data_IF_420420680858
#
_entry.id   IF_420420680858
#
_cell.length_a   1.000
_cell.length_b   1.000
_cell.length_c   1.000
_cell.angle_alpha   90.00
_cell.angle_beta   90.00
_cell.angle_gamma   90.00
#
_symmetry.space_group_name_H-M   'P 1'
#
loop_
_entity.id
_entity.type
_entity.pdbx_description
1 polymer ?
#
# COMPACT_ATOMS: atom_id res chain seq x y z
N UNK A 1 0.52 -3.01 -11.59
CA UNK A 1 -0.28 -1.95 -11.55
C UNK A 1 -1.24 -2.45 -10.09
N UNK A 2 -1.86 -1.24 -9.60
CA UNK A 2 -2.92 -1.69 -8.83
C UNK A 2 -3.17 -0.08 -8.37
N UNK A 3 -4.63 0.24 -7.65
CA UNK A 3 -5.43 1.09 -7.38
C UNK A 3 -4.21 1.69 -6.48
N UNK A 4 -3.52 1.87 -6.41
CA UNK A 4 -2.16 2.73 -6.04
C UNK A 4 -1.46 3.77 -6.91
N UNK A 5 -1.05 3.14 -7.75
CA UNK A 5 -0.96 4.15 -9.36
C UNK A 5 -1.35 4.41 -9.74
N UNK A 6 -3.41 4.66 -9.49
CA UNK A 6 -4.16 5.28 -9.40
C UNK A 6 -3.73 6.78 -8.66
N UNK A 7 -3.96 6.11 -7.05
CA UNK A 7 -4.02 7.48 -5.90
C UNK A 7 -2.14 8.29 -6.49
N UNK A 8 -1.37 7.63 -6.83
CA UNK A 8 -0.04 8.68 -6.92
C UNK A 8 -0.84 9.92 -8.26
N UNK A 9 -1.57 9.09 -9.49
CA UNK A 9 -1.92 10.12 -10.32
C UNK A 9 -3.09 11.46 -9.76
N UNK A 10 -3.77 10.82 -9.09
CA UNK A 10 -4.79 11.67 -8.60
C UNK A 10 -4.28 12.83 -7.16
N UNK A 11 -3.15 12.58 -6.87
CA UNK A 11 -2.61 13.40 -5.70
C UNK A 11 -1.14 13.68 -6.15
N UNK A 12 -1.14 13.72 -7.36
CA UNK A 12 0.40 14.34 -7.89
C UNK A 12 0.62 15.61 -7.83
N UNK A 13 -0.29 16.67 -8.32
CA UNK A 13 -0.03 17.72 -7.67
C UNK A 13 0.40 18.48 -5.97
N UNK A 14 -1.08 17.23 -5.11
CA UNK A 14 -1.01 17.85 -3.95
C UNK A 14 -0.35 17.55 -3.02
N UNK A 15 0.20 16.39 -3.26
CA UNK A 15 1.26 16.16 -2.28
C UNK A 15 3.09 15.82 -3.34
N UNK A 16 3.01 15.92 -4.37
CA UNK A 16 4.22 16.58 -5.27
C UNK A 16 4.59 14.99 -5.59
N UNK A 17 4.22 14.39 -6.16
CA UNK A 17 4.64 13.12 -6.90
C UNK A 17 4.88 13.23 -7.88
N UNK A 18 4.58 14.47 -9.18
CA UNK A 18 5.13 14.91 -9.99
C UNK A 18 6.45 15.76 -9.88
N UNK A 19 6.76 15.67 -8.68
CA UNK A 19 8.24 15.93 -8.51
C UNK A 19 9.40 14.90 -8.37
N UNK A 20 8.62 13.83 -8.54
CA UNK A 20 9.59 12.50 -8.60
C UNK A 20 10.80 12.63 -10.14
N UNK A 21 9.98 12.71 -11.03
CA UNK A 21 9.77 12.36 -12.45
C UNK A 21 9.37 13.60 -13.25
N UNK A 22 10.05 15.16 -13.51
CA UNK A 22 9.64 16.44 -14.06
C UNK A 22 9.26 15.66 -15.70
N UNK A 23 7.81 16.33 -16.12
CA UNK A 23 7.52 16.25 -17.64
C UNK A 23 7.06 17.69 -17.96
N UNK A 24 6.88 18.01 -19.20
CA UNK A 24 6.22 19.22 -19.73
C UNK A 24 5.02 19.72 -18.77
N UNK A 25 5.10 20.86 -19.04
CA UNK A 25 3.50 21.42 -18.61
C UNK A 25 2.91 21.01 -18.96
N UNK A 26 1.83 20.68 -18.00
CA UNK A 26 0.11 20.23 -17.82
C UNK A 26 0.36 18.99 -18.17
N UNK A 27 1.51 18.18 -17.85
CA UNK A 27 1.73 16.87 -17.74
C UNK A 27 1.93 16.58 -16.80
N UNK A 28 2.16 14.87 -15.86
CA UNK A 28 2.92 14.19 -15.10
C UNK A 28 3.19 12.90 -15.20
N UNK A 29 4.58 12.26 -15.01
CA UNK A 29 4.62 10.88 -15.00
C UNK A 29 4.17 10.30 -14.01
N UNK A 30 3.25 9.18 -13.96
CA UNK A 30 2.90 8.18 -13.21
C UNK A 30 4.14 7.70 -12.73
N UNK A 31 4.27 7.35 -11.00
CA UNK A 31 5.60 6.57 -10.90
C UNK A 31 5.13 5.35 -10.21
N UNK A 32 5.76 4.36 -10.26
CA UNK A 32 5.71 2.86 -10.11
C UNK A 32 6.79 2.11 -8.96
N UNK A 33 6.62 1.33 -8.38
CA UNK A 33 7.27 0.79 -7.87
C UNK A 33 7.88 -0.92 -8.78
N UNK A 34 9.21 -0.80 -8.99
CA UNK A 34 9.47 -1.94 -9.42
C UNK A 34 10.85 -2.15 -10.08
N UNK A 35 11.46 -2.85 -10.79
CA UNK A 35 12.61 -3.38 -11.22
C UNK A 35 13.67 -2.78 -12.22
N UNK A 36 14.37 -2.34 -12.54
CA UNK A 36 15.29 -1.91 -13.59
C UNK A 36 16.55 -3.06 -13.77
N UNK A 37 17.33 -2.36 -14.52
CA UNK A 37 18.51 -2.98 -14.74
C UNK A 37 19.64 -2.06 -15.49
N UNK A 38 20.77 -1.92 -15.35
CA UNK A 38 20.97 -1.02 -15.75
C UNK A 38 21.85 -0.99 -17.07
N UNK A 39 21.52 -0.13 -18.45
CA UNK A 39 21.83 -0.65 -19.75
C UNK A 39 22.83 0.02 -20.30
N UNK A 40 23.12 1.04 -19.02
CA UNK A 40 24.47 2.39 -19.66
C UNK A 40 24.84 2.50 -18.28
N UNK A 41 26.16 2.80 -17.81
CA UNK A 41 26.63 3.31 -16.81
C UNK A 41 28.18 4.65 -17.02
N UNK A 42 28.36 5.86 -16.39
CA UNK A 42 29.39 6.19 -16.45
C UNK A 42 30.21 6.31 -14.77
N UNK A 43 29.34 5.41 -13.59
CA UNK A 43 29.28 5.30 -12.49
C UNK A 43 30.61 4.29 -12.29
N UNK A 44 31.69 4.11 -11.42
CA UNK A 44 32.50 3.59 -11.76
C UNK A 44 31.87 2.07 -10.97
N UNK A 45 31.30 2.25 -9.46
CA UNK A 45 30.91 1.51 -8.61
C UNK A 45 29.32 0.54 -9.47
N UNK A 46 29.28 0.96 -10.21
CA UNK A 46 27.56 0.31 -10.70
C UNK A 46 27.71 0.17 -11.93
N UNK A 47 28.11 -1.49 -12.27
CA UNK A 47 28.30 -2.05 -13.45
C UNK A 47 26.83 -2.44 -14.58
N UNK A 48 27.44 -1.97 -15.85
CA UNK A 48 26.17 -2.48 -16.58
C UNK A 48 25.52 -3.91 -16.25
N UNK A 49 24.11 -4.10 -16.32
CA UNK A 49 23.40 -5.40 -16.05
C UNK A 49 23.25 -4.86 -14.65
N UNK A 50 23.71 -4.73 -14.02
CA UNK A 50 23.23 -4.38 -12.10
C UNK A 50 21.71 -3.92 -12.32
N UNK A 51 21.17 -5.20 -11.21
CA UNK A 51 19.96 -4.91 -11.38
C UNK A 51 19.20 -4.06 -9.26
N UNK A 52 18.36 -3.04 -9.85
CA UNK A 52 17.94 -2.17 -8.63
C UNK A 52 16.26 -2.38 -8.29
N UNK A 53 15.69 -2.33 -7.32
CA UNK A 53 14.47 -2.28 -6.85
C UNK A 53 14.18 -0.91 -6.18
N UNK A 54 13.28 -0.33 -6.56
CA UNK A 54 12.73 1.04 -5.89
C UNK A 54 11.93 2.08 -6.52
N UNK A 55 11.71 3.14 -6.62
CA UNK A 55 10.68 3.62 -7.28
C UNK A 55 11.46 4.38 -8.67
N UNK A 56 10.76 3.80 -10.11
CA UNK A 56 10.75 4.08 -11.34
C UNK A 56 9.26 4.77 -12.17
N UNK A 57 9.47 5.94 -12.70
CA UNK A 57 8.74 6.64 -14.22
C UNK A 57 7.84 5.26 -14.74
N UNK A 58 6.76 5.36 -14.98
CA UNK A 58 6.18 4.30 -15.57
C UNK A 58 6.20 4.72 -17.10
N UNK A 59 8.18 4.10 -17.08
CA UNK A 59 7.99 4.57 -18.64
C UNK A 59 9.55 3.05 -18.85
N UNK A 60 10.58 3.51 -19.99
CA UNK A 60 10.94 2.12 -20.32
C UNK A 60 12.54 2.73 -19.77
N UNK A 61 12.73 3.75 -19.59
CA UNK A 61 14.51 4.18 -19.13
C UNK A 61 13.95 5.33 -18.04
N UNK A 62 15.23 5.68 -17.09
CA UNK A 62 15.05 6.41 -15.97
C UNK A 62 17.13 6.61 -16.18
N UNK A 63 17.26 7.84 -16.22
CA UNK A 63 18.39 8.41 -15.90
C UNK A 63 18.74 8.87 -14.30
N UNK A 64 19.71 8.52 -13.79
CA UNK A 64 19.99 8.64 -12.61
C UNK A 64 21.14 9.46 -12.31
N UNK A 65 21.26 10.35 -11.17
CA UNK A 65 23.00 10.61 -10.69
C UNK A 65 23.37 10.01 -9.33
N UNK A 66 23.18 8.96 -9.22
CA UNK A 66 23.58 8.05 -8.03
C UNK A 66 24.83 8.65 -7.28
N UNK A 67 23.91 8.94 -6.17
CA UNK A 67 24.87 9.41 -4.91
C UNK A 67 25.01 8.60 -3.55
N UNK A 68 25.78 8.58 -2.74
CA UNK A 68 25.57 7.91 -1.14
C UNK A 68 25.99 6.29 -2.07
N UNK A 69 26.68 6.14 -2.54
CA UNK A 69 26.77 4.35 -2.97
C UNK A 69 27.31 3.41 -2.20
N UNK A 70 26.61 2.36 -1.80
CA UNK A 70 27.02 1.54 -1.06
C UNK A 70 26.67 -0.10 -1.57
N UNK A 71 27.14 -0.87 -0.32
CA UNK A 71 26.77 -2.54 -1.26
C UNK A 71 25.24 -2.76 -1.13
N UNK A 72 24.13 -2.16 -0.36
CA UNK A 72 23.05 -2.80 -0.63
C UNK A 72 22.44 -1.93 -0.69
N UNK A 73 22.69 -0.42 -1.29
CA UNK A 73 21.86 0.59 -1.95
C UNK A 73 22.41 1.93 -3.00
N UNK A 74 21.67 2.41 -3.52
CA UNK A 74 21.98 3.77 -4.14
C UNK A 74 20.91 4.75 -3.70
N UNK A 75 21.42 6.09 -3.79
CA UNK A 75 20.75 7.33 -3.27
C UNK A 75 20.51 7.92 -4.88
N UNK A 76 19.49 8.57 -5.66
CA UNK A 76 19.17 8.97 -6.60
C UNK A 76 19.69 10.50 -6.27
N UNK A 77 20.25 11.53 -6.36
CA UNK A 77 21.20 12.73 -5.89
C UNK A 77 20.47 13.58 -7.17
N UNK A 78 19.94 13.20 -8.19
CA UNK A 78 19.28 14.44 -8.83
C UNK A 78 18.79 15.36 -8.57
N UNK A 79 18.71 16.57 -8.66
CA UNK A 79 18.50 18.25 -8.33
C UNK A 79 16.82 18.09 -7.70
N UNK A 80 15.82 17.52 -8.44
CA UNK A 80 14.50 18.15 -8.82
C UNK A 80 13.76 16.51 -7.43
N UNK A 81 14.94 15.78 -6.63
CA UNK A 81 14.74 14.93 -5.86
C UNK A 81 15.34 15.41 -4.51
N UNK A 82 16.06 16.41 -4.46
CA UNK A 82 16.88 16.44 -3.15
C UNK A 82 15.73 16.86 -1.53
N UNK A 83 14.55 17.52 -2.01
CA UNK A 83 13.54 17.89 -1.06
C UNK A 83 12.65 16.43 -0.76
N UNK A 84 12.63 15.59 -1.66
CA UNK A 84 11.68 14.74 -1.70
C UNK A 84 11.75 13.61 -0.62
N UNK A 85 10.99 13.09 -0.06
CA UNK A 85 11.06 11.90 0.77
C UNK A 85 12.18 10.63 0.58
N UNK A 86 13.50 10.94 1.23
CA UNK A 86 14.25 9.99 1.03
C UNK A 86 14.28 8.11 0.43
N UNK A 87 12.87 7.88 1.08
CA UNK A 87 12.76 6.11 0.54
C UNK A 87 12.44 5.90 -0.48
N UNK A 88 11.92 6.93 -1.79
CA UNK A 88 11.50 7.23 -2.63
C UNK A 88 12.56 7.63 -3.85
N UNK A 89 13.57 7.86 -3.04
CA UNK A 89 14.92 8.30 -4.16
C UNK A 89 16.28 7.14 -3.19
N UNK A 90 15.71 6.12 -2.78
CA UNK A 90 16.61 4.87 -2.45
C UNK A 90 16.54 3.58 -2.89
N UNK A 91 17.34 3.27 -3.74
CA UNK A 91 17.16 2.02 -4.56
C UNK A 91 18.16 0.99 -4.10
N UNK A 92 17.52 -0.68 -3.98
CA UNK A 92 17.77 -1.14 -3.08
C UNK A 92 18.67 -1.93 -4.71
N UNK A 93 19.77 -2.42 -4.08
CA UNK A 93 20.94 -3.26 -4.74
C UNK A 93 20.43 -4.81 -4.69
N UNK A 94 19.75 -5.37 -5.76
CA UNK A 94 19.37 -7.23 -5.37
C UNK A 94 21.18 -7.90 -5.65
N UNK A 95 22.24 -7.10 -6.01
CA UNK A 95 23.41 -7.97 -5.67
C UNK A 95 23.95 -7.71 -4.28
N UNK A 96 23.70 -6.81 -3.31
CA UNK A 96 23.79 -6.57 -2.23
C UNK A 96 22.69 -7.46 -0.85
N UNK A 97 21.71 -7.81 -1.63
CA UNK A 97 20.41 -8.34 -0.72
C UNK A 97 20.73 -9.70 -0.01
N UNK A 98 20.85 -10.32 1.23
CA UNK A 98 21.05 -11.69 1.26
C UNK A 98 19.49 -12.12 1.02
N UNK A 99 19.76 -13.51 0.58
CA UNK A 99 18.63 -14.26 0.19
C UNK A 99 17.66 -13.64 -0.95
N UNK A 100 18.33 -12.71 -1.76
CA UNK A 100 17.53 -12.11 -2.75
C UNK A 100 16.96 -13.47 -3.76
N UNK A 101 15.67 -13.58 -4.15
CA UNK A 101 15.11 -14.45 -4.49
C UNK A 101 14.35 -13.64 -5.91
N UNK A 102 14.95 -13.83 -7.40
CA UNK A 102 14.33 -13.17 -8.42
C UNK A 102 12.99 -13.96 -8.88
N UNK A 103 12.79 -14.85 -8.12
CA UNK A 103 10.94 -15.94 -8.32
C UNK A 103 9.74 -14.71 -7.61
N UNK A 104 10.38 -14.03 -6.82
CA UNK A 104 10.06 -12.99 -5.83
C UNK A 104 9.35 -11.57 -6.28
N UNK A 105 10.34 -11.08 -7.60
CA UNK A 105 10.62 -9.88 -8.12
C UNK A 105 8.64 -9.05 -8.40
N UNK A 106 7.80 -9.79 -9.17
CA UNK A 106 6.48 -9.76 -9.61
C UNK A 106 6.00 -9.34 -8.17
N UNK A 107 6.01 -10.00 -6.93
CA UNK A 107 5.17 -10.10 -5.66
C UNK A 107 6.00 -8.97 -4.83
N UNK A 108 6.67 -8.46 -4.89
CA UNK A 108 7.79 -7.38 -4.50
C UNK A 108 7.12 -5.88 -4.87
N UNK A 109 7.33 -5.99 -6.46
CA UNK A 109 6.92 -4.51 -7.09
C UNK A 109 5.45 -4.41 -7.13
N UNK A 110 4.47 -5.55 -6.56
CA UNK A 110 3.31 -4.99 -6.89
C UNK A 110 2.82 -5.25 -5.23
N UNK A 111 3.19 -6.23 -4.36
CA UNK A 111 2.72 -6.32 -2.75
C UNK A 111 3.50 -5.44 -1.65
N UNK A 112 5.02 -5.47 -1.98
CA UNK A 112 5.58 -4.74 -0.76
C UNK A 112 5.06 -3.65 -0.48
N UNK A 113 5.15 -2.58 -1.27
CA UNK A 113 4.76 -1.08 -0.58
C UNK A 113 3.37 -1.19 -0.35
N UNK A 114 2.62 -1.95 -0.88
CA UNK A 114 0.80 -1.97 0.33
C UNK A 114 1.35 -2.37 1.41
N UNK A 115 1.96 -3.99 1.37
CA UNK A 115 2.00 -5.19 2.72
C UNK A 115 2.65 -4.24 4.31
N UNK A 116 4.06 -3.50 3.37
CA UNK A 116 4.43 -2.63 4.27
C UNK A 116 3.82 -1.56 5.08
N UNK A 117 2.95 -1.18 4.49
CA UNK A 117 2.05 -0.18 5.12
C UNK A 117 0.58 -1.12 6.19
N UNK A 118 0.28 -2.11 5.23
CA UNK A 118 -0.43 -3.34 6.44
C UNK A 118 0.29 -3.82 7.33
N UNK A 119 1.55 -3.97 7.41
CA UNK A 119 2.36 -4.52 9.10
C UNK A 119 2.71 -2.90 9.24
N UNK A 120 2.78 -2.34 9.32
CA UNK A 120 2.44 -0.91 9.85
C UNK A 120 1.28 -0.52 10.57
N UNK A 121 0.37 -0.66 10.11
CA UNK A 121 -1.45 -0.59 10.80
C UNK A 121 -1.63 -1.78 11.50
N UNK A 122 -1.02 -2.89 11.36
CA UNK A 122 -1.12 -4.11 12.17
C UNK A 122 -0.47 -3.56 13.44
N UNK A 123 0.54 -3.13 12.88
CA UNK A 123 1.61 -3.34 15.08
C UNK A 123 1.23 -1.75 15.33
N UNK A 124 1.00 -0.96 14.77
CA UNK A 124 -0.11 0.67 15.03
C UNK A 124 -1.00 0.21 15.63
N UNK A 125 -2.32 -0.74 15.68
CA UNK A 125 -3.32 -1.41 15.86
C UNK A 125 -2.89 -2.21 17.31
N UNK A 126 -1.79 -2.70 17.12
CA UNK A 126 -1.10 -3.64 18.47
C UNK A 126 -1.05 -2.72 19.25
N UNK A 127 0.22 -1.81 19.04
CA UNK A 127 0.66 -0.69 19.84
C UNK A 127 0.02 0.07 21.09
N UNK A 128 -1.19 0.16 20.01
CA UNK A 128 -2.54 1.16 20.85
C UNK A 128 -3.38 0.11 21.92
N UNK A 129 -3.18 -1.10 21.92
CA UNK A 129 -4.16 -2.17 23.03
C UNK A 129 -5.63 -2.19 21.72
N UNK A 130 -5.41 -2.17 20.42
CA UNK A 130 -6.37 -2.31 19.67
C UNK A 130 -7.73 -0.92 20.40
N UNK A 131 -6.58 -0.35 20.55
CA UNK A 131 -7.31 1.26 21.07
C UNK A 131 -8.65 0.31 22.18
N UNK A 132 -9.09 -0.61 23.13
CA UNK A 132 -9.69 -1.50 23.65
C UNK A 132 -10.60 -1.87 22.91
N UNK A 133 -10.50 -2.28 21.78
CA UNK A 133 -11.90 -2.98 21.01
C UNK A 133 -11.71 -4.24 20.86
N UNK A 134 -13.18 -4.80 20.72
CA UNK A 134 -13.07 -6.23 20.65
C UNK A 134 -13.31 -6.79 19.17
N UNK A 135 -13.67 -5.93 18.59
CA UNK A 135 -13.56 -6.23 16.59
C UNK A 135 -12.69 -5.18 16.20
N UNK A 136 -12.11 -5.15 14.71
CA UNK A 136 -11.41 -4.59 13.62
C UNK A 136 -12.31 -4.78 12.61
N UNK A 137 -12.77 -3.37 12.09
CA UNK A 137 -14.06 -3.61 10.76
C UNK A 137 -12.72 -2.53 9.92
N UNK A 138 -12.28 -3.40 8.87
CA UNK A 138 -12.04 -2.90 7.52
C UNK A 138 -13.09 -2.79 6.54
N UNK A 139 -12.50 -1.38 5.99
CA UNK A 139 -13.64 -0.93 4.79
C UNK A 139 -12.42 -1.34 3.84
N UNK A 140 -12.69 -1.49 2.68
CA UNK A 140 -12.29 -1.73 1.03
C UNK A 140 -11.71 -3.33 1.34
N UNK A 141 -12.12 -4.21 1.95
CA UNK A 141 -11.54 -5.76 2.34
C UNK A 141 -11.28 -6.22 1.41
N UNK A 142 -11.46 -6.15 -0.03
CA UNK A 142 -11.04 -6.32 -1.45
C UNK A 142 -9.64 -5.71 -1.85
N UNK A 143 -9.55 -4.60 -1.42
CA UNK A 143 -7.99 -3.89 -2.12
C UNK A 143 -6.49 -4.79 -1.35
N UNK A 144 -5.52 -4.57 -1.98
CA UNK A 144 -4.78 -5.66 -1.68
C UNK A 144 -4.02 -5.02 -0.06
N UNK A 145 -3.99 -3.58 0.36
CA UNK A 145 -3.81 -3.50 1.76
C UNK A 145 -4.27 -3.91 2.67
N UNK A 146 -5.69 -4.01 2.75
CA UNK A 146 -7.12 -4.57 3.38
C UNK A 146 -6.70 -5.83 3.67
N UNK A 147 -6.01 -6.68 2.63
CA UNK A 147 -6.05 -8.10 2.45
C UNK A 147 -4.52 -8.56 3.09
N UNK A 148 -3.29 -7.35 3.34
CA UNK A 148 -2.24 -7.33 3.88
C UNK A 148 -2.47 -7.67 5.21
N UNK A 149 -3.60 -6.80 5.63
CA UNK A 149 -3.46 -6.10 7.05
C UNK A 149 -4.48 -7.20 7.54
N UNK A 150 -5.83 -7.79 6.94
CA UNK A 150 -6.08 -9.39 7.63
C UNK A 150 -5.00 -10.51 7.55
N UNK A 151 -4.04 -10.11 6.70
CA UNK A 151 -3.31 -11.22 7.10
C UNK A 151 -2.35 -11.69 8.23
N UNK A 152 -2.00 -10.21 7.93
CA UNK A 152 -1.44 -9.96 9.55
C UNK A 152 -2.18 -9.78 11.27
N UNK A 153 -3.53 -9.53 11.02
CA UNK A 153 -3.98 -9.92 11.68
C UNK A 153 -4.45 -11.35 12.20
N UNK A 154 -5.03 -12.58 11.30
CA UNK A 154 -5.14 -13.87 11.26
C UNK A 154 -3.83 -14.04 11.28
N UNK A 155 -2.93 -14.01 11.02
CA UNK A 155 -1.78 -14.72 12.02
C UNK A 155 -1.29 -14.67 13.41
N UNK A 156 -2.02 -13.23 14.04
CA UNK A 156 -1.89 -12.92 15.36
C UNK A 156 -3.17 -13.40 16.17
N UNK A 157 -2.73 -14.39 17.51
CA UNK A 157 -3.48 -14.72 18.07
C UNK A 157 -3.95 -14.01 19.37
N UNK A 158 -3.33 -13.21 19.65
CA UNK A 158 -4.12 -11.86 20.15
C UNK A 158 -4.76 -10.78 19.71
N UNK A 159 -5.17 -10.61 18.07
CA UNK A 159 -5.91 -10.10 17.45
C UNK A 159 -7.21 -9.88 17.35
N UNK A 160 -8.10 -9.03 17.88
CA UNK A 160 -9.45 -9.21 17.58
C UNK A 160 -10.20 -9.82 16.52
N UNK A 161 -11.78 -9.72 16.64
CA UNK A 161 -12.71 -10.66 15.83
C UNK A 161 -11.91 -9.33 14.42
N UNK A 162 -11.67 -9.85 13.27
CA UNK A 162 -11.77 -9.17 11.75
C UNK A 162 -12.86 -9.29 11.33
N UNK A 163 -13.78 -8.10 10.60
CA UNK A 163 -14.86 -7.96 9.87
C UNK A 163 -14.13 -7.13 8.15
N UNK A 164 -14.70 -7.98 7.45
CA UNK A 164 -14.03 -7.20 6.28
C UNK A 164 -16.01 -6.48 5.50
N UNK A 165 -15.85 -4.97 5.42
CA UNK A 165 -16.95 -4.64 4.04
C UNK A 165 -16.03 -4.72 2.87
N UNK A 166 -16.87 -5.07 1.96
CA UNK A 166 -16.60 -4.58 0.38
C UNK A 166 -17.56 -4.46 -0.41
N UNK A 167 -17.72 -4.45 -1.92
CA UNK A 167 -18.71 -4.30 -2.69
C UNK A 167 -19.36 -5.68 -2.79
N UNK A 168 -20.58 -5.72 -3.06
CA UNK A 168 -21.58 -7.14 -3.37
C UNK A 168 -20.25 -7.90 -4.24
N UNK A 169 -19.75 -7.26 -5.32
CA UNK A 169 -19.09 -8.08 -6.81
C UNK A 169 -18.33 -8.40 -6.13
N UNK A 170 -17.37 -7.97 -4.76
CA UNK A 170 -16.18 -8.51 -4.59
C UNK A 170 -16.50 -9.82 -3.25
N UNK A 171 -17.47 -9.24 -2.70
CA UNK A 171 -18.00 -10.05 -1.30
C UNK A 171 -17.40 -11.69 -1.29
N UNK A 172 -18.00 -12.47 -2.16
CA UNK A 172 -17.75 -14.32 -2.33
C UNK A 172 -16.18 -14.13 -2.57
N UNK A 173 -14.89 -13.01 -3.18
CA UNK A 173 -13.82 -13.11 -3.29
C UNK A 173 -12.99 -13.22 -1.61
N UNK A 174 -13.65 -12.15 -1.35
CA UNK A 174 -13.54 -11.82 0.11
C UNK A 174 -13.65 -12.65 0.91
N UNK A 175 -14.91 -13.25 0.75
CA UNK A 175 -15.17 -14.72 2.07
C UNK A 175 -14.27 -15.94 1.55
N UNK A 176 -13.69 -16.07 -0.03
CA UNK A 176 -12.67 -17.06 -0.07
C UNK A 176 -11.45 -16.92 0.52
N UNK A 177 -11.11 -15.79 0.44
CA UNK A 177 -9.92 -15.91 1.01
C UNK A 177 -9.68 -16.74 2.47
N UNK A 178 -11.13 -16.39 3.48
CA UNK A 178 -10.64 -17.14 4.48
C UNK A 178 -9.94 -15.91 6.11
N UNK A 179 -9.78 -14.84 5.03
CA UNK A 179 -9.03 -13.88 6.42
C UNK A 179 -9.82 -13.08 7.24
N UNK A 180 -10.84 -12.62 6.93
CA UNK A 180 -11.94 -12.25 7.72
C UNK A 180 -13.03 -13.14 8.68
N UNK A 181 -13.28 -13.50 9.60
CA UNK A 181 -13.65 -13.74 10.77
C UNK A 181 -15.78 -13.58 10.29
N UNK A 182 -15.96 -12.38 9.39
CA UNK A 182 -17.02 -11.90 8.84
C UNK A 182 -17.06 -11.27 7.67
N UNK A 183 -17.81 -11.00 6.54
CA UNK A 183 -17.72 -10.20 5.50
C UNK A 183 -19.10 -9.94 5.15
N UNK A 184 -19.23 -8.68 4.94
CA UNK A 184 -20.51 -8.09 4.60
C UNK A 184 -19.87 -7.35 3.15
N UNK A 185 -21.63 -7.52 2.40
CA UNK A 185 -21.72 -6.19 1.29
C UNK A 185 -21.52 -4.63 2.65
N UNK A 186 -21.15 -3.60 1.56
CA UNK A 186 -21.53 -2.51 1.89
C UNK A 186 -22.99 -2.09 2.30
N UNK A 187 -23.81 -2.77 1.73
CA UNK A 187 -25.18 -2.23 1.81
C UNK A 187 -25.84 -3.30 3.10
N UNK A 188 -25.13 -4.08 3.48
CA UNK A 188 -25.38 -5.25 4.82
C UNK A 188 -24.50 -4.57 5.90
N UNK A 189 -23.69 -3.53 6.06
CA UNK A 189 -23.23 -2.95 7.61
C UNK A 189 -23.43 -2.78 8.63
N UNK A 190 -25.36 -2.39 8.63
CA UNK A 190 -25.77 -2.60 9.84
C UNK A 190 -26.01 -4.23 10.43
N UNK A 191 -25.70 -5.41 9.74
CA UNK A 191 -25.28 -6.62 10.36
C UNK A 191 -24.29 -6.78 11.28
N UNK A 192 -23.46 -6.14 11.42
CA UNK A 192 -22.33 -6.04 12.42
C UNK A 192 -22.78 -5.20 13.73
N UNK A 193 -22.03 -5.74 14.60
CA UNK A 193 -22.64 -5.78 15.83
C UNK A 193 -22.30 -4.83 16.81
N UNK A 194 -23.09 -3.91 16.96
CA UNK A 194 -22.71 -2.33 17.03
C UNK A 194 -22.26 -2.47 18.32
N UNK A 195 -22.74 -3.51 19.55
CA UNK A 195 -22.36 -3.72 20.72
C UNK A 195 -21.38 -3.82 21.16
N UNK A 196 -19.80 -4.07 20.34
CA UNK A 196 -18.98 -4.59 20.62
C UNK A 196 -18.11 -3.77 19.85
N UNK A 197 -17.41 -2.79 21.16
CA UNK A 197 -16.05 -1.91 20.88
C UNK A 197 -15.40 -2.60 19.81
N UNK A 198 -14.96 -1.44 18.62
CA UNK A 198 -14.51 -1.65 17.42
C UNK A 198 -13.61 -0.78 16.94
N UNK A 199 -12.44 -0.81 16.09
CA UNK A 199 -11.36 -0.11 15.73
C UNK A 199 -12.24 -0.53 14.29
N UNK A 200 -12.39 0.88 13.42
CA UNK A 200 -12.12 0.80 12.05
C UNK A 200 -10.86 1.24 11.44
N UNK A 201 -10.83 0.35 10.04
CA UNK A 201 -9.75 0.65 9.09
C UNK A 201 -9.79 1.29 7.78
N UNK A 202 -10.64 2.37 7.51
CA UNK A 202 -10.71 2.81 6.19
C UNK A 202 -9.88 2.70 5.08
N UNK A 203 -10.16 1.88 4.11
CA UNK A 203 -9.22 2.12 2.56
C UNK A 203 -10.13 2.56 1.87
N UNK A 204 -11.68 2.52 2.14
CA UNK A 204 -12.35 3.06 0.82
C UNK A 204 -12.23 4.34 0.42
N UNK A 205 -11.93 5.19 1.21
CA UNK A 205 -12.25 6.65 1.22
C UNK A 205 -13.80 7.22 0.69
N UNK A 206 -14.48 6.37 0.99
CA UNK A 206 -16.24 6.89 1.19
C UNK A 206 -16.47 7.35 2.00
N UNK A 207 -16.81 8.55 2.33
CA UNK A 207 -17.27 9.36 3.53
C UNK A 207 -18.43 9.25 3.65
N UNK A 208 -19.47 8.83 2.67
CA UNK A 208 -21.11 8.47 3.07
C UNK A 208 -21.01 6.97 3.72
N UNK A 209 -20.25 5.91 3.52
CA UNK A 209 -19.82 4.31 4.17
C UNK A 209 -19.40 4.66 5.49
N UNK A 210 -18.37 5.43 5.55
CA UNK A 210 -17.70 5.28 7.01
C UNK A 210 -18.91 6.58 7.81
N UNK A 211 -19.45 7.43 7.63
CA UNK A 211 -20.67 7.92 8.12
C UNK A 211 -21.90 6.85 8.91
N UNK A 212 -22.34 6.27 7.95
CA UNK A 212 -23.22 5.35 8.20
C UNK A 212 -22.49 4.55 9.14
N UNK A 213 -21.64 3.89 9.06
CA UNK A 213 -20.60 3.21 10.37
C UNK A 213 -20.70 4.04 11.62
N UNK A 214 -20.12 4.87 11.03
CA UNK A 214 -19.83 5.54 12.75
C UNK A 214 -20.86 5.61 13.39
N UNK A 215 -22.19 5.99 12.65
CA UNK A 215 -23.93 6.19 13.36
C UNK A 215 -24.30 4.78 13.87
N UNK A 216 -24.30 4.35 13.13
CA UNK A 216 -24.38 2.34 13.21
C UNK A 216 -23.09 1.73 14.74
N UNK A 217 -22.59 2.53 14.59
CA UNK A 217 -21.49 1.67 16.13
C UNK A 217 -21.17 2.51 16.82
N UNK A 218 -21.50 4.22 16.63
CA UNK A 218 -21.80 5.17 17.91
C UNK A 218 -20.85 4.82 19.15
N UNK A 219 -20.80 5.04 20.24
CA UNK A 219 -20.32 4.76 21.49
C UNK A 219 -19.50 3.55 21.32
N UNK A 220 -19.28 2.65 20.37
CA UNK A 220 -18.74 1.44 20.78
C UNK A 220 -17.79 1.51 18.99
N UNK A 221 -17.56 2.78 18.62
CA UNK A 221 -16.27 2.89 17.86
C UNK A 221 -15.44 3.42 18.61
N UNK A 222 -14.75 2.74 18.67
CA UNK A 222 -12.90 3.02 19.53
C UNK A 222 -12.24 4.35 18.94
N UNK A 223 -11.81 3.74 17.57
CA UNK A 223 -10.91 4.81 17.07
C UNK A 223 -11.30 4.42 15.66
N UNK A 224 -11.12 5.26 14.53
CA UNK A 224 -11.14 5.52 13.03
C UNK A 224 -9.60 5.49 12.29
N UNK A 225 -8.96 4.61 11.86
CA UNK A 225 -7.98 5.22 10.90
C UNK A 225 -7.91 5.11 9.79
N UNK A 226 -7.72 6.41 9.02
CA UNK A 226 -8.12 6.73 7.61
C UNK A 226 -6.98 6.33 7.22
N UNK A 227 -6.41 5.41 6.12
CA UNK A 227 -5.58 5.13 5.08
C UNK A 227 -5.74 5.54 3.66
N UNK A 228 -4.03 6.12 3.31
CA UNK A 228 -4.24 6.76 2.06
C UNK A 228 -4.79 7.96 1.79
N UNK A 229 -5.52 8.27 0.26
CA UNK A 229 -5.74 9.36 0.49
C UNK A 229 -7.36 9.61 0.59
N UNK A 230 -7.50 9.77 1.74
CA UNK A 230 -8.89 9.77 2.29
C UNK A 230 -9.05 11.66 2.42
N UNK A 231 -9.29 11.96 1.35
CA UNK A 231 -9.20 14.06 1.58
C UNK A 231 -10.60 13.42 1.31
N UNK A 232 -11.71 13.45 2.85
CA UNK A 232 -12.78 14.44 3.06
C UNK A 232 -12.51 15.58 2.69
N UNK A 233 -13.38 16.37 1.41
CA UNK A 233 -13.73 17.92 1.98
C UNK A 233 -14.91 17.95 3.18
N UNK A 234 -14.81 18.56 3.45
CA UNK A 234 -15.68 19.45 5.00
C UNK A 234 -17.13 19.41 4.18
N UNK A 235 -17.34 19.02 2.89
CA UNK A 235 -18.79 19.13 2.59
C UNK A 235 -19.04 17.46 1.94
N UNK A 236 -17.87 16.75 2.40
CA UNK A 236 -18.40 15.11 2.26
C UNK A 236 -18.55 14.20 3.32
N UNK A 237 -18.80 14.80 3.95
CA UNK A 237 -19.05 13.91 5.74
C UNK A 237 -20.53 14.34 5.93
N UNK A 238 -21.32 13.65 6.05
CA UNK A 238 -22.67 13.70 6.60
C UNK A 238 -22.68 13.60 8.23
N UNK A 239 -24.11 14.23 8.44
CA UNK A 239 -24.28 13.84 10.17
C UNK A 239 -23.77 12.57 10.49
N UNK A 240 -23.14 11.79 11.86
CA UNK A 240 -23.03 10.87 12.07
C UNK A 240 -21.47 10.84 11.72
N UNK A 241 -20.81 11.24 10.81
CA UNK A 241 -18.93 11.18 11.56
C UNK A 241 -18.58 11.44 12.53
N UNK A 242 -17.80 10.79 13.07
CA UNK A 242 -17.51 10.93 14.47
C UNK A 242 -15.85 11.67 14.53
N UNK A 243 -15.57 12.72 14.12
CA UNK A 243 -14.55 13.04 14.15
C UNK A 243 -13.58 13.08 15.39
N UNK A 244 -14.07 13.29 16.36
CA UNK A 244 -13.17 13.19 17.55
C UNK A 244 -12.71 11.92 18.01
N UNK A 245 -12.62 10.83 17.35
CA UNK A 245 -12.40 9.23 17.30
C UNK A 245 -11.70 9.19 15.63
N UNK A 246 -11.64 9.70 14.93
CA UNK A 246 -10.80 9.24 13.73
C UNK A 246 -9.37 10.31 13.10
N UNK A 247 -8.63 9.57 12.67
CA UNK A 247 -7.36 10.17 12.16
C UNK A 247 -6.87 9.82 11.00
N UNK A 248 -6.23 10.07 10.31
CA UNK A 248 -5.43 10.15 8.85
C UNK A 248 -4.45 8.66 9.90
N UNK A 249 -4.02 8.24 9.32
CA UNK A 249 -3.03 7.17 9.58
C UNK A 249 -1.59 7.90 8.65
N UNK A 250 -0.58 8.15 9.67
CA UNK A 250 0.38 8.69 9.38
C UNK A 250 1.76 7.54 9.16
N UNK A 251 1.74 6.76 8.10
CA UNK A 251 3.01 5.61 8.74
C UNK A 251 4.25 6.41 9.04
N UNK A 252 5.26 7.29 8.32
CA UNK A 252 6.15 7.63 8.75
C UNK A 252 6.29 7.93 9.91
N UNK A 253 5.01 8.14 10.85
CA UNK A 253 5.15 8.66 12.47
C UNK A 253 5.72 7.72 13.54
N UNK A 254 4.80 6.65 12.63
CA UNK A 254 4.31 5.00 13.82
C UNK A 254 5.80 4.71 13.34
N UNK A 255 6.81 5.01 12.00
CA UNK A 255 8.05 3.66 12.23
C UNK A 255 8.91 5.14 12.82
N UNK A 256 9.01 5.63 12.77
CA UNK A 256 10.22 6.38 13.57
C UNK A 256 9.76 6.24 14.90
N UNK A 257 8.96 6.00 15.52
CA UNK A 257 8.70 5.77 16.88
C UNK A 257 9.09 4.41 16.97
N UNK A 258 8.87 3.24 16.30
CA UNK A 258 9.66 2.34 16.20
C UNK A 258 11.27 2.16 15.90
N UNK A 259 11.10 3.19 15.71
CA UNK A 259 13.09 3.14 15.29
C UNK A 259 13.64 3.76 16.26
N UNK A 260 12.75 4.62 17.65
CA UNK A 260 13.43 5.12 18.83
C UNK A 260 12.91 3.77 19.74
N UNK A 261 11.80 3.03 19.72
CA UNK A 261 11.41 1.52 20.81
C UNK A 261 12.63 0.43 20.47
N UNK A 262 12.71 0.18 18.67
CA UNK A 262 13.32 -1.14 18.95
C UNK A 262 14.74 -1.12 17.79
N UNK A 263 15.02 0.63 17.59
CA UNK A 263 16.53 0.63 17.03
C UNK A 263 16.40 0.63 15.34
N UNK A 264 17.02 1.18 14.86
CA UNK A 264 17.25 1.56 13.28
C UNK A 264 17.30 -0.05 12.57
N UNK A 265 16.27 -0.13 11.91
CA UNK A 265 16.22 -1.09 10.79
C UNK A 265 15.39 -2.04 11.00
N UNK A 266 15.26 -2.31 12.25
CA UNK A 266 14.41 -3.14 13.02
C UNK A 266 12.45 -3.36 12.03
N UNK A 267 12.28 -2.03 12.49
CA UNK A 267 11.22 -2.30 11.70
C UNK A 267 10.83 -2.82 10.41
N UNK A 268 11.63 -1.99 9.36
CA UNK A 268 11.58 -2.70 8.25
C UNK A 268 12.20 -3.88 7.96
N UNK A 269 12.95 -4.54 8.92
CA UNK A 269 13.59 -5.87 8.57
C UNK A 269 12.28 -7.18 9.34
N UNK A 270 11.50 -6.42 10.11
CA UNK A 270 10.46 -7.09 10.26
C UNK A 270 8.83 -7.03 9.45
N UNK A 271 9.17 -5.59 8.47
CA UNK A 271 7.97 -5.67 7.70
C UNK A 271 8.37 -6.52 6.20
N UNK A 272 9.99 -6.76 5.69
CA UNK A 272 10.09 -7.51 4.80
C UNK A 272 9.81 -8.73 5.16
N UNK A 273 9.86 -9.22 6.49
CA UNK A 273 9.82 -10.40 6.63
C UNK A 273 8.03 -11.03 6.58
N UNK A 274 7.64 -9.94 6.57
CA UNK A 274 5.97 -10.34 6.99
C UNK A 274 5.71 -10.39 5.48
N UNK A 275 5.80 -9.56 4.77
CA UNK A 275 5.53 -9.11 3.08
C UNK A 275 6.20 -10.73 2.56
N UNK A 276 6.86 -11.41 2.69
CA UNK A 276 7.96 -12.53 2.38
C UNK A 276 6.71 -13.44 2.23
N UNK A 277 6.56 -13.85 3.67
CA UNK A 277 5.80 -14.65 3.84
C UNK A 277 3.86 -14.41 3.60
N UNK A 278 3.57 -13.46 3.28
CA UNK A 278 2.48 -12.65 2.89
C UNK A 278 2.32 -12.50 1.63
N UNK A 279 2.73 -12.21 1.32
CA UNK A 279 3.20 -12.26 -1.06
C UNK A 279 3.36 -14.33 -1.27
N UNK A 280 3.94 -15.08 -0.48
CA UNK A 280 3.98 -16.36 -0.90
C UNK A 280 2.26 -16.79 -0.69
N UNK A 281 2.07 -16.54 0.57
CA UNK A 281 0.05 -16.64 0.77
C UNK A 281 -0.50 -16.31 -0.38
N UNK A 282 -0.51 -15.32 -0.93
CA UNK A 282 -1.01 -14.10 -1.91
C UNK A 282 -1.40 -15.23 -2.81
N UNK A 283 -0.20 -16.55 -3.56
CA UNK A 283 -0.45 -16.78 -4.66
C UNK A 283 -1.61 -17.73 -4.62
N UNK A 284 -2.36 -18.11 -3.78
CA UNK A 284 -3.46 -18.97 -4.06
C UNK A 284 -4.65 -18.14 -4.29
N UNK A 285 -4.61 -16.83 -4.29
CA UNK A 285 -5.54 -16.23 -4.47
C UNK A 285 -5.55 -14.72 -5.73
N UNK A 286 -4.30 -14.64 -5.54
CA UNK A 286 -3.84 -13.51 -6.25
C UNK A 286 -3.48 -14.09 -7.45
N UNK A 287 -4.02 -13.65 -8.91
CA UNK A 287 -3.24 -13.95 -10.39
C UNK A 287 -2.10 -12.85 -10.79
N UNK A 288 -1.27 -12.90 -11.15
CA UNK A 288 -0.74 -12.48 -11.97
C UNK A 288 -0.44 -12.23 -13.59
N UNK A 289 -0.96 -11.17 -14.14
CA UNK A 289 -1.07 -11.01 -15.43
C UNK A 289 0.39 -10.27 -15.95
N UNK A 290 1.22 -10.50 -17.24
CA UNK A 290 2.07 -9.99 -17.69
C UNK A 290 1.87 -9.47 -19.05
N UNK A 291 2.13 -7.85 -18.68
CA UNK A 291 1.81 -7.25 -20.47
C UNK A 291 3.23 -6.93 -21.12
N UNK A 292 3.81 -6.21 -21.72
CA UNK A 292 4.92 -5.93 -22.76
C UNK A 292 4.59 -4.89 -23.28
N UNK A 293 5.52 -3.95 -23.07
CA UNK A 293 5.35 -2.54 -23.64
C UNK A 293 4.41 -1.27 -23.17
N UNK A 294 4.95 0.33 -23.51
CA UNK A 294 3.81 1.22 -22.70
C UNK A 294 2.63 1.25 -23.65
N UNK A 295 2.19 0.90 -24.64
CA UNK A 295 0.72 0.64 -24.79
C UNK A 295 0.06 -0.06 -24.39
N UNK A 296 0.88 -1.39 -24.12
CA UNK A 296 -0.33 -2.14 -22.69
C UNK A 296 0.08 -1.88 -21.71
N UNK A 297 1.23 -1.14 -21.25
CA UNK A 297 0.61 -0.32 -19.52
C UNK A 297 -0.49 0.41 -19.39
N UNK A 298 -0.44 1.42 -20.56
CA UNK A 298 -1.47 2.56 -20.54
C UNK A 298 -2.92 1.99 -20.44
N UNK A 299 -3.12 0.56 -21.17
CA UNK A 299 -4.57 -0.65 -21.54
C UNK A 299 -4.77 -1.03 -20.65
N UNK A 300 -3.60 -1.26 -19.78
CA UNK A 300 -3.73 -1.79 -17.81
C UNK A 300 -3.94 -0.74 -17.03
N UNK A 301 -3.40 0.31 -17.26
CA UNK A 301 -3.70 1.84 -16.51
C UNK A 301 -5.05 2.24 -16.43
N UNK A 302 -5.50 2.23 -17.76
CA UNK A 302 -6.68 2.57 -18.09
C UNK A 302 -8.10 1.41 -16.81
N UNK A 303 -7.72 0.13 -16.96
CA UNK A 303 -8.93 -0.53 -17.02
C UNK A 303 -8.37 -0.50 -15.41
N UNK A 304 -7.38 -0.37 -14.36
CA UNK A 304 -7.72 -0.26 -13.24
C UNK A 304 -8.18 1.62 -12.87
N UNK A 305 -7.99 2.03 -13.75
CA UNK A 305 -8.78 3.42 -13.41
C UNK A 305 -10.02 3.41 -13.23
N UNK A 306 -10.50 2.54 -13.93
CA UNK A 306 -11.98 2.33 -14.27
C UNK A 306 -12.72 1.26 -13.48
N UNK A 307 -11.98 0.82 -12.62
CA UNK A 307 -11.81 -0.24 -11.72
C UNK A 307 -12.93 -1.44 -12.10
N UNK A 308 -12.42 -2.16 -13.34
CA UNK A 308 -12.51 -3.18 -14.34
C UNK A 308 -11.51 -4.12 -13.81
N UNK A 309 -10.13 -3.82 -13.26
CA UNK A 309 -9.68 -5.02 -12.76
C UNK A 309 -10.12 -5.60 -11.66
N UNK A 310 -10.01 -6.75 -11.67
CA UNK A 310 -10.82 -8.03 -10.29
C UNK A 310 -9.45 -7.81 -9.18
N UNK A 311 -9.96 -7.89 -8.04
CA UNK A 311 -9.39 -7.74 -6.80
C UNK A 311 -8.13 -8.69 -6.68
N UNK A 312 -8.37 -9.59 -7.14
CA UNK A 312 -7.50 -11.06 -7.28
C UNK A 312 -6.41 -11.22 -8.22
N UNK A 313 -6.71 -9.97 -8.88
CA UNK A 313 -5.87 -9.87 -10.64
C UNK A 313 -4.61 -8.72 -9.80
N UNK A 314 -3.33 -9.00 -10.19
CA UNK A 314 -2.61 -7.58 -10.60
C UNK A 314 -1.61 -7.97 -11.75
N UNK A 315 -1.27 -6.50 -12.35
CA UNK A 315 -0.98 -6.37 -13.71
C UNK A 315 0.79 -6.32 -13.41
N UNK A 316 1.48 -6.81 -14.00
CA UNK A 316 3.25 -6.96 -14.74
C UNK A 316 3.67 -6.40 -15.51
N UNK A 317 4.20 -5.27 -15.24
CA UNK A 317 4.16 -4.60 -16.70
C UNK A 317 5.72 -4.30 -17.05
N UNK A 318 6.21 -4.75 -18.23
CA UNK A 318 7.66 -5.21 -18.89
C UNK A 318 7.39 -3.98 -19.91
N UNK A 319 8.19 -2.75 -19.82
CA UNK A 319 8.30 -1.63 -20.63
C UNK A 319 9.56 -1.91 -21.62
N UNK A 320 10.56 -2.36 -21.44
CA UNK A 320 11.45 -2.56 -22.43
C UNK A 320 12.62 -3.80 -22.36
#
# INVERSE_FOLDING_TARGET
LTANNITYGVVGEKIGYWNFFPAEDGWGVIPVWGFADVVETRHRDIPKGERFYGYFPMGDHLVMAPSKVSASRIVDGAPHRAALPPVYNSYARTSGEEGYDRSMDDERMLLFPLYATSFCLYDFLKDNDWFGARQVVILSASSKTAIGLALALHDDPAAPKVIGLTSGRNLRMVRGLALYDEAFDYGDLRRIRNEIASVVVDMSGNGLLLADLHEHLDANMKYCANVGVTHYTENDMRPGFIRERSAMFFAPGHIQKRTQDWGPGVFEKKALDFWRDAAIKSRSWLTLDHVSGIAAAETAFHQVRKGETAPDRGVIVVTG
#
